data_IF_007130282026
#
_entry.id   IF_007130282026
#
_cell.length_a   1.000
_cell.length_b   1.000
_cell.length_c   1.000
_cell.angle_alpha   90.00
_cell.angle_beta   90.00
_cell.angle_gamma   90.00
#
_symmetry.space_group_name_H-M   'P 1'
#
loop_
_entity.id
_entity.type
_entity.pdbx_description
1 polymer ?
#
# COMPACT_ATOMS: atom_id res chain seq x y z
N UNK A 1 -32.44 42.54 -55.30
CA UNK A 1 -32.84 41.33 -54.69
C UNK A 1 -31.27 40.61 -54.33
N UNK A 2 -31.00 40.88 -53.32
CA UNK A 2 -29.82 40.19 -52.95
C UNK A 2 -29.88 39.47 -51.53
N UNK A 3 -29.75 38.18 -51.30
CA UNK A 3 -30.30 37.29 -50.26
C UNK A 3 -29.45 37.49 -50.12
N UNK A 4 -28.84 37.86 -48.60
CA UNK A 4 -27.41 37.41 -47.66
C UNK A 4 -27.54 36.05 -47.03
N UNK A 5 -26.62 35.15 -47.71
CA UNK A 5 -26.44 33.73 -47.37
C UNK A 5 -25.16 33.93 -45.59
N UNK A 6 -26.22 33.92 -44.55
CA UNK A 6 -25.49 34.12 -43.33
C UNK A 6 -25.01 32.59 -42.91
N UNK A 7 -23.91 32.43 -42.59
CA UNK A 7 -23.07 31.23 -42.56
C UNK A 7 -23.74 30.50 -40.97
N UNK A 8 -23.88 29.67 -41.35
CA UNK A 8 -24.19 28.22 -40.35
C UNK A 8 -23.16 27.90 -39.49
N UNK A 9 -22.45 28.32 -39.63
CA UNK A 9 -20.97 27.35 -39.18
C UNK A 9 -20.13 27.30 -38.19
N UNK A 10 -20.98 28.09 -37.40
CA UNK A 10 -20.50 28.71 -35.57
C UNK A 10 -20.99 27.43 -34.54
N UNK A 11 -21.98 26.43 -34.79
CA UNK A 11 -22.61 25.88 -33.74
C UNK A 11 -21.89 24.24 -33.86
N UNK A 12 -21.28 23.92 -35.00
CA UNK A 12 -20.72 22.41 -34.80
C UNK A 12 -19.57 22.56 -33.82
N UNK A 13 -18.39 23.69 -33.59
CA UNK A 13 -16.78 23.28 -33.15
C UNK A 13 -17.37 23.52 -31.60
N UNK A 14 -18.48 23.89 -31.08
CA UNK A 14 -18.56 24.02 -29.28
C UNK A 14 -18.89 22.29 -29.03
N UNK A 15 -19.57 21.57 -29.65
CA UNK A 15 -20.10 20.22 -29.47
C UNK A 15 -19.10 19.09 -28.82
N UNK A 16 -17.64 19.54 -29.98
CA UNK A 16 -16.91 18.30 -30.06
C UNK A 16 -15.25 18.75 -28.97
N UNK A 17 -15.67 19.73 -28.24
CA UNK A 17 -14.73 20.08 -27.70
C UNK A 17 -15.64 19.80 -25.93
N UNK A 18 -16.47 19.76 -25.90
CA UNK A 18 -17.49 19.21 -24.98
C UNK A 18 -17.37 17.66 -24.81
N UNK A 19 -17.40 16.89 -25.76
CA UNK A 19 -17.89 15.73 -25.78
C UNK A 19 -16.63 14.97 -25.87
N UNK A 20 -15.03 15.62 -25.87
CA UNK A 20 -13.82 15.14 -25.72
C UNK A 20 -13.90 15.21 -24.27
N UNK A 21 -13.87 16.27 -23.41
CA UNK A 21 -13.99 16.94 -22.19
C UNK A 21 -14.70 15.78 -21.51
N UNK A 22 -15.66 14.76 -22.02
CA UNK A 22 -16.45 14.07 -20.87
C UNK A 22 -16.13 12.99 -21.26
N UNK A 23 -15.72 12.30 -22.53
CA UNK A 23 -15.04 11.36 -22.59
C UNK A 23 -14.02 10.87 -21.97
N UNK A 24 -12.97 11.96 -21.76
CA UNK A 24 -11.69 12.05 -20.71
C UNK A 24 -12.00 11.95 -19.39
N UNK A 25 -13.23 12.95 -19.00
CA UNK A 25 -13.69 12.05 -17.64
C UNK A 25 -13.76 11.51 -17.44
N UNK A 26 -14.82 10.15 -18.30
CA UNK A 26 -15.35 9.50 -17.93
C UNK A 26 -13.84 8.05 -17.78
N UNK A 27 -13.43 8.32 -18.80
CA UNK A 27 -12.20 7.52 -19.10
C UNK A 27 -11.03 7.28 -17.91
N UNK A 28 -11.16 8.58 -17.01
CA UNK A 28 -10.52 8.47 -15.83
C UNK A 28 -11.28 8.00 -14.93
N UNK A 29 -12.38 8.30 -14.96
CA UNK A 29 -13.42 7.10 -13.72
C UNK A 29 -13.19 5.65 -14.41
N UNK A 30 -13.10 5.59 -14.92
CA UNK A 30 -13.28 3.92 -15.45
C UNK A 30 -11.58 3.23 -15.29
N UNK A 31 -10.97 4.22 -15.75
CA UNK A 31 -9.49 3.73 -15.04
C UNK A 31 -9.60 3.65 -13.52
N UNK A 32 -10.24 4.15 -12.93
CA UNK A 32 -9.94 4.20 -11.21
C UNK A 32 -11.36 2.93 -10.79
N UNK A 33 -12.39 3.12 -11.71
CA UNK A 33 -12.71 1.48 -11.36
C UNK A 33 -12.63 0.38 -10.91
N UNK A 34 -11.11 -0.09 -11.93
CA UNK A 34 -10.92 -1.37 -11.66
C UNK A 34 -9.50 -1.76 -10.28
N UNK A 35 -8.96 -0.46 -9.91
CA UNK A 35 -8.36 -0.30 -8.65
C UNK A 35 -9.49 -0.93 -7.51
N UNK A 36 -10.65 0.16 -7.25
CA UNK A 36 -11.62 -0.18 -6.13
C UNK A 36 -11.98 -1.28 -6.39
N UNK A 37 -12.16 -1.74 -7.63
CA UNK A 37 -13.39 -3.24 -7.71
C UNK A 37 -12.08 -4.55 -7.30
N UNK A 38 -10.51 -4.46 -7.51
CA UNK A 38 -9.88 -5.69 -6.94
C UNK A 38 -9.35 -5.36 -5.43
N UNK A 39 -9.30 -4.77 -4.95
CA UNK A 39 -9.59 -4.83 -3.77
C UNK A 39 -11.17 -4.93 -3.00
N UNK A 40 -11.13 -6.53 -2.92
CA UNK A 40 -12.32 -7.05 -2.60
C UNK A 40 -12.94 -6.24 -1.67
N UNK A 41 -14.53 -6.28 -2.09
CA UNK A 41 -15.29 -6.00 -1.15
C UNK A 41 -14.34 -4.84 -0.17
N UNK A 42 -15.30 -3.47 -0.35
CA UNK A 42 -15.11 -2.51 1.11
C UNK A 42 -16.93 -3.09 1.68
N UNK A 43 -16.78 -4.81 2.14
CA UNK A 43 -17.35 -4.48 3.24
C UNK A 43 -17.56 -3.85 4.35
N UNK A 44 -18.89 -3.45 4.30
CA UNK A 44 -18.95 -2.00 5.52
C UNK A 44 -18.14 -2.27 6.81
N UNK A 45 -18.09 -4.11 7.16
CA UNK A 45 -16.97 -4.04 8.34
C UNK A 45 -15.63 -4.04 8.25
N UNK A 46 -14.87 -3.38 7.02
CA UNK A 46 -13.48 -3.14 6.64
C UNK A 46 -13.42 -2.05 7.53
N UNK A 47 -13.03 -2.12 8.63
CA UNK A 47 -12.50 -0.79 9.42
C UNK A 47 -11.13 0.06 8.45
N UNK A 48 -11.09 1.31 8.04
CA UNK A 48 -10.45 1.31 7.61
C UNK A 48 -8.52 1.39 7.68
N UNK A 49 -8.40 1.70 9.22
CA UNK A 49 -7.46 0.87 10.17
C UNK A 49 -7.13 -0.05 9.54
N UNK A 50 -7.99 -1.17 9.38
CA UNK A 50 -7.43 -2.53 9.40
C UNK A 50 -7.23 -2.87 8.04
N UNK A 51 -7.88 -2.23 6.78
CA UNK A 51 -7.22 -1.58 5.07
C UNK A 51 -6.22 -1.14 5.33
N UNK A 52 -5.68 -0.24 5.99
CA UNK A 52 -4.66 0.78 5.70
C UNK A 52 -3.24 -0.05 6.51
N UNK A 53 -3.67 -0.95 7.65
CA UNK A 53 -2.53 -1.61 8.27
C UNK A 53 -2.39 -2.97 7.08
N UNK A 54 -3.04 -3.51 6.56
CA UNK A 54 -2.88 -4.45 5.43
C UNK A 54 -1.87 -3.92 4.06
N UNK A 55 -2.29 -2.89 3.82
CA UNK A 55 -1.36 -2.01 2.57
C UNK A 55 -0.46 -2.70 3.11
N UNK A 56 0.22 -1.82 4.45
CA UNK A 56 1.50 -1.38 5.40
C UNK A 56 1.93 -2.92 5.51
N UNK A 57 1.17 -4.27 5.08
CA UNK A 57 1.71 -5.64 5.75
C UNK A 57 3.07 -6.11 4.60
N UNK A 58 3.78 -6.95 5.07
CA UNK A 58 4.83 -7.41 4.86
C UNK A 58 4.57 -8.86 5.19
N UNK A 59 4.75 -10.05 4.72
CA UNK A 59 4.20 -11.39 4.77
C UNK A 59 5.04 -12.29 4.26
N UNK A 60 5.56 -13.81 5.23
CA UNK A 60 6.22 -14.21 4.71
C UNK A 60 5.92 -16.01 5.27
N UNK A 61 5.90 -16.73 5.00
CA UNK A 61 6.21 -18.10 5.52
C UNK A 61 7.19 -19.04 5.66
N UNK A 62 7.12 -20.25 6.49
CA UNK A 62 7.90 -20.81 6.93
C UNK A 62 7.65 -21.95 7.37
N UNK A 63 8.30 -23.72 6.99
CA UNK A 63 7.48 -24.94 7.05
C UNK A 63 8.78 -25.16 7.98
N UNK A 64 8.82 -25.74 9.58
CA UNK A 64 9.74 -26.20 10.37
C UNK A 64 8.46 -27.61 11.36
N UNK A 65 9.65 -28.42 11.27
CA UNK A 65 8.90 -29.82 12.03
C UNK A 65 7.60 -30.21 12.13
N UNK A 66 6.97 -29.86 10.77
CA UNK A 66 5.19 -30.04 10.89
C UNK A 66 4.19 -28.94 11.15
N UNK A 67 5.35 -27.63 10.95
CA UNK A 67 4.21 -26.70 11.55
C UNK A 67 4.30 -25.35 10.18
N UNK A 68 3.36 -24.57 9.87
CA UNK A 68 3.56 -24.19 9.09
C UNK A 68 3.50 -22.52 9.90
N UNK A 69 4.95 -21.27 9.60
CA UNK A 69 4.60 -20.43 10.25
C UNK A 69 4.46 -19.10 9.46
N UNK A 70 3.64 -18.31 9.73
CA UNK A 70 3.20 -17.05 8.95
C UNK A 70 3.58 -15.93 9.46
N UNK A 71 4.51 -15.12 9.04
CA UNK A 71 5.25 -14.02 9.62
C UNK A 71 4.94 -12.93 8.84
N UNK A 72 4.32 -11.73 10.11
CA UNK A 72 3.76 -10.60 9.56
C UNK A 72 4.78 -9.58 10.31
N UNK A 73 5.16 -8.24 9.40
CA UNK A 73 5.46 -7.69 9.95
C UNK A 73 4.53 -5.86 9.59
N UNK A 74 4.66 -4.95 10.75
CA UNK A 74 3.59 -3.44 10.29
C UNK A 74 5.19 -2.27 11.32
N UNK A 75 5.14 -1.34 10.35
CA UNK A 75 4.78 -1.45 9.16
C UNK A 75 6.13 -2.61 8.34
N UNK A 76 5.46 -2.44 6.95
CA UNK A 76 5.83 -3.49 6.11
C UNK A 76 7.61 -3.18 5.89
N UNK A 77 7.98 -1.67 5.83
CA UNK A 77 9.40 -1.42 5.49
C UNK A 77 9.77 -0.86 6.94
N UNK A 78 10.09 -1.70 7.92
CA UNK A 78 10.95 -1.14 9.17
C UNK A 78 11.95 -0.18 8.97
N UNK A 79 12.01 0.81 9.80
CA UNK A 79 12.64 1.77 9.77
C UNK A 79 13.65 2.25 10.98
N UNK A 80 14.85 2.04 10.85
CA UNK A 80 15.95 2.31 12.15
C UNK A 80 15.22 3.28 13.63
N UNK A 81 15.12 2.78 14.41
CA UNK A 81 14.49 3.60 15.58
C UNK A 81 13.24 3.41 15.39
N UNK A 82 12.38 3.11 14.90
CA UNK A 82 10.76 3.25 14.77
C UNK A 82 10.71 1.65 15.43
N UNK A 83 9.63 1.60 16.05
CA UNK A 83 8.91 0.52 16.83
C UNK A 83 8.03 -0.21 15.21
N UNK A 84 8.78 -1.59 15.35
CA UNK A 84 8.10 -2.43 14.17
C UNK A 84 7.57 -3.45 15.26
N UNK A 85 6.04 -3.87 14.77
CA UNK A 85 5.53 -5.08 15.29
C UNK A 85 5.59 -6.30 14.27
N UNK A 86 5.84 -6.93 15.39
CA UNK A 86 6.31 -8.27 14.24
C UNK A 86 4.98 -9.61 14.94
N UNK A 87 4.63 -10.25 14.01
CA UNK A 87 3.02 -11.22 14.31
C UNK A 87 3.55 -12.36 13.65
N UNK A 88 3.45 -13.78 14.03
CA UNK A 88 3.49 -14.99 13.98
C UNK A 88 2.04 -15.79 14.03
N UNK A 89 1.53 -16.12 12.94
CA UNK A 89 1.18 -17.55 13.46
C UNK A 89 1.22 -18.75 13.14
N UNK A 90 1.15 -19.68 14.07
CA UNK A 90 1.71 -20.72 14.11
C UNK A 90 0.72 -22.19 13.87
N UNK A 91 0.45 -22.82 12.26
CA UNK A 91 -0.67 -24.00 12.59
C UNK A 91 0.36 -25.30 12.14
N UNK A 92 -0.38 -26.32 12.76
CA UNK A 92 -0.03 -27.64 12.48
C UNK A 92 -0.35 -28.53 10.59
N UNK A 93 0.77 -28.21 10.20
CA UNK A 93 0.59 -28.79 9.06
C UNK A 93 -0.36 -30.53 8.57
N UNK A 94 -0.21 -31.10 9.93
CA UNK A 94 -0.91 -32.65 10.26
C UNK A 94 -2.23 -32.56 10.37
N UNK A 95 -2.87 -31.33 10.78
CA UNK A 95 -4.35 -31.08 11.16
C UNK A 95 -4.79 -29.90 10.73
N UNK A 96 -3.96 -28.91 10.17
CA UNK A 96 -4.39 -27.61 9.70
C UNK A 96 -4.77 -26.76 10.82
N UNK A 97 -4.87 -27.07 12.45
CA UNK A 97 -5.47 -26.49 13.12
C UNK A 97 -4.22 -25.18 13.68
N UNK A 98 -4.55 -24.28 14.17
CA UNK A 98 -3.96 -22.86 14.44
C UNK A 98 -3.01 -23.93 15.99
N UNK A 99 -2.17 -23.70 16.27
CA UNK A 99 -1.21 -24.00 17.60
C UNK A 99 -0.82 -22.68 18.57
N UNK A 100 -1.85 -23.00 20.30
CA UNK A 100 -1.69 -22.15 20.80
C UNK A 100 -1.15 -22.31 22.36
N UNK A 101 -0.81 -21.58 22.93
CA UNK A 101 0.07 -22.01 24.19
C UNK A 101 1.62 -22.03 23.94
N UNK A 102 1.91 -22.00 23.04
CA UNK A 102 4.17 -22.08 23.18
C UNK A 102 4.36 -21.05 23.89
N UNK A 103 5.63 -21.83 24.17
CA UNK A 103 6.71 -20.90 24.85
C UNK A 103 7.40 -20.54 23.52
N UNK A 104 7.07 -19.44 22.54
CA UNK A 104 7.67 -19.06 21.88
C UNK A 104 8.85 -17.59 22.17
N UNK A 105 10.22 -17.83 21.45
CA UNK A 105 11.28 -17.19 21.29
C UNK A 105 11.79 -16.71 20.35
N UNK A 106 12.07 -14.96 19.88
CA UNK A 106 12.58 -14.44 18.74
C UNK A 106 13.93 -14.17 19.00
N UNK A 107 14.81 -15.05 18.39
CA UNK A 107 16.35 -13.97 18.01
C UNK A 107 16.41 -13.37 17.23
N UNK A 108 16.61 -12.41 16.84
CA UNK A 108 16.81 -11.27 16.33
C UNK A 108 18.42 -11.09 15.96
N UNK A 109 19.08 -11.20 14.56
CA UNK A 109 19.99 -11.01 14.27
C UNK A 109 20.73 -10.06 13.66
N UNK A 110 21.29 -8.71 13.88
CA UNK A 110 21.46 -7.57 12.98
C UNK A 110 22.79 -7.82 12.13
N UNK A 111 22.86 -6.72 10.77
CA UNK A 111 23.80 -6.85 10.07
C UNK A 111 25.32 -6.94 10.05
N UNK A 112 25.53 -6.67 11.67
CA UNK A 112 26.64 -6.51 12.27
C UNK A 112 27.09 -7.79 13.17
N UNK A 113 26.10 -9.18 13.08
CA UNK A 113 25.83 -10.42 13.49
C UNK A 113 25.81 -10.17 15.25
N UNK A 114 25.42 -8.67 15.48
CA UNK A 114 24.57 -8.71 17.39
C UNK A 114 22.97 -9.70 17.23
N UNK A 115 23.11 -10.26 18.40
CA UNK A 115 22.36 -11.08 18.56
C UNK A 115 21.15 -10.52 20.08
N UNK A 116 19.73 -10.30 19.68
CA UNK A 116 19.47 -9.95 20.91
C UNK A 116 17.85 -11.22 20.97
N UNK A 117 17.56 -11.43 21.88
CA UNK A 117 16.42 -12.85 22.29
C UNK A 117 15.64 -11.97 22.86
N UNK A 118 14.11 -12.35 22.38
CA UNK A 118 13.09 -11.68 22.63
C UNK A 118 11.85 -12.55 23.14
N UNK A 119 11.14 -12.37 24.48
CA UNK A 119 9.96 -13.20 24.64
C UNK A 119 8.76 -13.12 23.50
N UNK A 120 8.16 -14.10 22.63
CA UNK A 120 7.22 -14.26 22.05
C UNK A 120 5.85 -14.68 22.31
N UNK A 121 5.30 -13.44 22.83
CA UNK A 121 3.99 -13.93 23.92
C UNK A 121 2.93 -14.05 22.98
N UNK A 122 1.92 -15.29 22.96
CA UNK A 122 0.58 -15.47 22.70
C UNK A 122 -0.04 -14.04 22.87
N UNK A 123 -0.70 -13.08 22.08
CA UNK A 123 -1.43 -12.19 22.01
C UNK A 123 -2.97 -12.70 22.99
N UNK A 124 -3.33 -12.24 23.93
CA UNK A 124 -4.60 -12.32 24.95
C UNK A 124 -5.94 -12.11 24.03
N UNK A 125 -6.54 -12.70 24.13
CA UNK A 125 -8.15 -13.07 23.22
C UNK A 125 -7.54 -13.65 21.83
N UNK A 126 -6.94 -13.93 20.78
CA UNK A 126 -6.55 -14.30 19.62
C UNK A 126 -5.35 -15.71 19.74
N UNK A 127 -6.12 -16.72 19.34
CA UNK A 127 -5.84 -17.99 19.74
C UNK A 127 -4.46 -18.08 18.36
N UNK A 128 -3.50 -18.75 19.04
CA UNK A 128 -2.03 -18.84 18.11
C UNK A 128 -1.44 -17.66 17.43
N UNK A 129 -1.77 -16.84 17.69
CA UNK A 129 -1.23 -15.31 17.49
C UNK A 129 -0.05 -14.64 18.37
N UNK A 130 1.76 -15.04 17.92
CA UNK A 130 2.15 -14.95 18.75
C UNK A 130 2.85 -13.08 18.17
N UNK A 131 3.20 -12.28 19.40
CA UNK A 131 3.48 -10.72 18.83
C UNK A 131 4.25 -10.57 19.75
N UNK A 132 5.51 -9.55 19.13
CA UNK A 132 6.06 -8.38 20.02
C UNK A 132 6.76 -7.02 18.98
N UNK A 133 7.15 -6.12 19.81
CA UNK A 133 7.56 -4.81 19.36
C UNK A 133 9.08 -4.73 19.48
N UNK A 134 9.26 -4.78 18.73
CA UNK A 134 11.23 -3.93 18.50
C UNK A 134 11.52 -2.56 17.82
N UNK A 135 12.41 -1.81 18.00
CA UNK A 135 12.69 -0.91 17.54
C UNK A 135 14.24 -1.37 16.99
N UNK A 136 14.62 -1.61 15.32
CA UNK A 136 15.66 -1.69 14.81
C UNK A 136 16.59 -0.82 15.20
N UNK A 137 18.13 -1.37 15.52
CA UNK A 137 19.33 0.07 15.98
C UNK A 137 19.96 0.01 14.45
N UNK A 138 19.93 -0.74 13.50
CA UNK A 138 20.42 -0.92 12.52
C UNK A 138 20.24 -1.02 10.98
N UNK A 139 20.39 -0.29 10.23
CA UNK A 139 20.00 -0.50 8.41
C UNK A 139 20.55 -1.68 7.98
N UNK A 140 19.88 -2.38 6.88
CA UNK A 140 19.96 -4.05 6.63
C UNK A 140 19.52 -4.71 6.59
N UNK A 141 19.96 -5.98 6.45
CA UNK A 141 19.31 -7.58 6.54
C UNK A 141 19.24 -7.64 7.73
N UNK A 142 18.22 -8.10 8.43
CA UNK A 142 18.26 -8.77 9.55
C UNK A 142 17.61 -10.14 9.68
N UNK A 143 18.00 -11.00 10.16
CA UNK A 143 17.91 -12.44 10.34
C UNK A 143 17.26 -12.33 11.97
N UNK A 144 15.77 -13.02 11.71
CA UNK A 144 14.98 -12.94 12.32
C UNK A 144 14.58 -14.75 12.50
N UNK A 145 15.17 -15.54 13.60
CA UNK A 145 14.91 -17.07 13.92
C UNK A 145 13.66 -17.34 15.45
N UNK A 146 12.60 -17.85 14.91
CA UNK A 146 11.58 -18.02 15.60
C UNK A 146 11.84 -19.32 16.64
N UNK A 147 12.09 -19.60 17.30
CA UNK A 147 11.85 -21.28 18.40
C UNK A 147 11.07 -20.91 19.15
N UNK A 148 10.54 -22.57 19.50
CA UNK A 148 9.61 -22.50 20.23
C UNK A 148 9.72 -24.25 20.18
N UNK A 149 8.62 -24.79 21.33
CA UNK A 149 8.56 -26.45 21.55
C UNK A 149 7.01 -26.77 21.17
N UNK A 150 6.63 -27.66 20.63
CA UNK A 150 5.43 -27.94 20.45
C UNK A 150 5.08 -29.81 20.93
N UNK A 151 4.17 -30.10 21.71
CA UNK A 151 4.49 -31.34 22.47
C UNK A 151 5.81 -32.05 22.38
N UNK A 152 6.86 -31.54 22.93
CA UNK A 152 7.38 -31.51 23.51
C UNK A 152 8.78 -32.02 22.52
N UNK A 153 8.47 -31.44 21.09
CA UNK A 153 9.40 -31.48 20.07
C UNK A 153 9.64 -30.20 19.50
N UNK A 154 11.23 -29.86 19.87
CA UNK A 154 11.53 -28.14 19.12
C UNK A 154 11.46 -28.20 17.95
N UNK A 155 11.22 -26.72 17.57
CA UNK A 155 11.28 -26.68 15.56
C UNK A 155 11.49 -24.83 16.28
N UNK A 156 12.06 -24.65 14.81
CA UNK A 156 12.99 -23.40 14.52
C UNK A 156 12.54 -23.04 12.98
N UNK A 157 12.24 -21.30 12.59
CA UNK A 157 12.44 -21.27 11.35
C UNK A 157 13.04 -19.77 11.61
N UNK A 158 13.34 -19.15 10.20
CA UNK A 158 14.31 -18.11 9.62
C UNK A 158 13.43 -17.44 9.15
N UNK A 159 13.25 -15.90 8.74
CA UNK A 159 13.09 -15.08 7.95
C UNK A 159 14.31 -14.30 8.10
N UNK A 160 13.93 -13.37 7.07
CA UNK A 160 14.84 -12.23 6.58
C UNK A 160 14.11 -10.69 6.40
N UNK A 161 14.23 -9.75 7.59
CA UNK A 161 13.99 -8.73 6.75
C UNK A 161 14.86 -7.50 6.79
N UNK A 162 14.59 -7.09 5.63
CA UNK A 162 15.19 -5.26 5.08
C UNK A 162 15.06 -4.59 6.46
N UNK A 163 15.75 -3.54 6.57
CA UNK A 163 15.30 -2.35 7.71
C UNK A 163 16.15 -1.36 6.79
N UNK A 164 15.50 -0.24 6.80
CA UNK A 164 15.75 1.28 6.11
C UNK A 164 15.99 2.25 6.72
N UNK A 165 17.04 2.96 6.54
CA UNK A 165 17.06 4.75 7.28
C UNK A 165 15.89 5.25 7.24
N UNK A 166 15.20 5.19 5.94
CA UNK A 166 13.83 6.35 5.90
C UNK A 166 12.76 5.57 5.10
N UNK A 167 11.52 5.78 5.59
CA UNK A 167 10.66 5.68 4.33
C UNK A 167 10.48 6.30 3.05
N UNK A 168 11.16 6.91 3.08
CA UNK A 168 11.54 7.59 1.70
C UNK A 168 11.87 6.52 0.01
N UNK A 169 13.07 5.49 0.96
CA UNK A 169 13.80 4.72 0.12
C UNK A 169 12.85 3.76 -0.71
N UNK A 170 11.49 3.62 -0.29
CA UNK A 170 10.94 2.78 -0.70
C UNK A 170 9.83 3.06 -1.72
N UNK A 171 9.48 4.15 -1.73
CA UNK A 171 8.14 5.01 -2.38
C UNK A 171 8.31 5.82 -3.66
N UNK A 172 9.83 5.98 -3.96
CA UNK A 172 9.78 6.23 -5.23
C UNK A 172 8.91 6.05 -6.23
N UNK A 173 8.61 4.77 -6.79
CA UNK A 173 7.73 4.71 -7.99
C UNK A 173 6.11 4.87 -7.62
N UNK A 174 6.04 5.20 -6.53
CA UNK A 174 4.72 5.69 -5.65
C UNK A 174 4.93 7.06 -5.76
N UNK A 175 5.55 7.77 -5.43
CA UNK A 175 5.81 9.53 -5.26
C UNK A 175 5.86 10.14 -6.91
N UNK A 176 7.06 9.52 -7.65
CA UNK A 176 6.49 9.75 -8.99
C UNK A 176 5.26 9.36 -9.28
N UNK A 177 4.94 8.45 -9.49
CA UNK A 177 2.85 8.19 -9.60
C UNK A 177 2.06 9.28 -9.25
N UNK A 178 2.45 9.39 -8.27
CA UNK A 178 1.41 10.82 -7.71
C UNK A 178 1.90 12.15 -8.38
N UNK A 179 3.37 12.53 -8.09
CA UNK A 179 3.69 13.84 -9.10
C UNK A 179 3.20 13.47 -10.78
N UNK A 180 3.62 12.34 -11.18
CA UNK A 180 3.08 13.03 -12.33
C UNK A 180 1.64 12.99 -13.18
N UNK A 181 0.65 12.40 -12.09
CA UNK A 181 -1.41 12.67 -12.14
C UNK A 181 -1.29 14.07 -11.69
N UNK A 182 -0.50 14.39 -10.71
CA UNK A 182 -0.67 15.78 -10.06
C UNK A 182 -0.18 16.83 -11.14
N UNK A 183 0.91 16.62 -11.36
CA UNK A 183 1.45 17.46 -12.62
C UNK A 183 0.24 17.38 -14.31
N UNK A 184 -0.34 16.18 -14.33
CA UNK A 184 -1.21 15.83 -15.55
C UNK A 184 -2.38 16.93 -15.31
N UNK A 185 -3.01 16.55 -13.99
CA UNK A 185 -3.99 17.92 -13.69
C UNK A 185 -3.45 19.06 -13.42
N UNK A 186 -2.83 19.91 -13.33
CA UNK A 186 -2.02 21.21 -13.01
C UNK A 186 -1.95 21.70 -14.74
N UNK A 187 -1.54 20.69 -15.69
CA UNK A 187 -1.45 21.14 -17.12
C UNK A 187 -2.83 21.33 -17.79
N UNK A 188 -3.71 20.10 -17.76
CA UNK A 188 -4.89 20.02 -17.51
C UNK A 188 -5.90 21.62 -17.35
N UNK A 189 -5.60 21.99 -15.97
CA UNK A 189 -6.43 22.79 -15.23
C UNK A 189 -5.85 24.00 -16.34
N UNK A 190 -4.70 24.46 -16.15
CA UNK A 190 -4.42 25.57 -16.36
C UNK A 190 -4.43 25.66 -18.19
N UNK A 191 -4.64 24.58 -19.03
CA UNK A 191 -4.79 24.81 -20.62
C UNK A 191 -6.78 25.41 -20.20
N UNK A 192 -7.14 24.56 -19.40
CA UNK A 192 -9.06 25.08 -19.57
C UNK A 192 -8.98 26.59 -18.94
N UNK A 193 -8.35 26.95 -18.17
CA UNK A 193 -8.45 28.15 -17.64
C UNK A 193 -7.75 29.12 -18.47
N UNK A 194 -7.27 28.81 -19.31
CA UNK A 194 -6.37 30.03 -20.70
C UNK A 194 -7.37 29.93 -21.78
N UNK A 195 -8.12 28.62 -21.89
CA UNK A 195 -9.05 28.45 -23.11
C UNK A 195 -10.28 29.52 -22.86
N UNK A 196 -10.83 29.53 -21.65
CA UNK A 196 -11.67 30.45 -20.87
C UNK A 196 -11.98 31.68 -20.97
N UNK A 197 -10.80 31.76 -20.71
CA UNK A 197 -10.27 33.51 -20.59
C UNK A 197 -10.07 33.62 -22.25
N UNK A 198 -9.22 33.00 -23.12
CA UNK A 198 -9.23 33.25 -24.71
C UNK A 198 -10.64 33.56 -25.48
N UNK A 199 -12.44 32.59 -24.83
CA UNK A 199 -13.16 32.83 -25.40
C UNK A 199 -13.83 33.98 -24.65
N UNK A 200 -13.84 34.58 -23.41
CA UNK A 200 -14.26 35.31 -23.00
C UNK A 200 -13.39 36.78 -23.48
N UNK A 201 -12.59 37.16 -24.33
CA UNK A 201 -11.82 37.97 -24.89
C UNK A 201 -12.13 38.37 -26.35
N UNK A 202 -12.62 37.29 -26.56
CA UNK A 202 -13.17 37.09 -27.79
C UNK A 202 -14.83 37.88 -27.84
N UNK A 203 -15.25 37.25 -26.97
CA UNK A 203 -16.74 37.64 -26.98
C UNK A 203 -16.76 39.36 -26.65
N UNK A 204 -16.21 39.83 -25.49
CA UNK A 204 -16.39 41.17 -24.94
C UNK A 204 -15.36 42.04 -25.59
N UNK A 205 -14.62 41.63 -26.75
CA UNK A 205 -13.78 42.64 -27.52
C UNK A 205 -12.66 43.50 -27.04
N UNK A 206 -12.56 43.24 -25.69
CA UNK A 206 -11.30 44.30 -24.83
C UNK A 206 -9.45 43.64 -25.18
N UNK A 207 -9.23 44.14 -25.46
CA UNK A 207 -7.77 43.57 -25.72
C UNK A 207 -7.03 43.40 -24.05
N UNK A 208 -6.50 42.25 -23.89
CA UNK A 208 -5.92 42.28 -22.37
C UNK A 208 -4.10 43.52 -22.45
#
# INVERSE_FOLDING_TARGET
MHRAHQSQSGYYAHGSVACCALLWALGLLTCWAPVLAHHGGLGIEGDLVQWALKVDQWQDEGIAQGHRIKFLSYPRQPVVGNGTRLVFEIQSTATGQYVSGLAAELEVRAPDGTRRLLPLPEITGVTAYYETTLAFEQEGEHTLTLRSVAAGVPFSTTFRKAVSRSTLHGDWPTLLGYGTVLAAFLVTWIGLVLSVQRRFAAVWGEPL
#
